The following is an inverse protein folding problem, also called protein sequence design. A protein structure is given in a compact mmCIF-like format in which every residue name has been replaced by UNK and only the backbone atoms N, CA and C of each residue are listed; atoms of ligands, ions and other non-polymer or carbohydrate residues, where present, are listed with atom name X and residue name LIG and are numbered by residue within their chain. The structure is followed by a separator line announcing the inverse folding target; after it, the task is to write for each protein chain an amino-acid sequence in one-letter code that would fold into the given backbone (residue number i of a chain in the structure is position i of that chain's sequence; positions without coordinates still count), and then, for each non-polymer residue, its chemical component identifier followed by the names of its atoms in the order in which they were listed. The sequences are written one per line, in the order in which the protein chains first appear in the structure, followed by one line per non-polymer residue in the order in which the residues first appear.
data_IF_042945899619
#
_entry.id   IF_042945899619
#
_cell.length_a   1.000
_cell.length_b   1.000
_cell.length_c   1.000
_cell.angle_alpha   90.00
_cell.angle_beta   90.00
_cell.angle_gamma   90.00
#
_symmetry.space_group_name_H-M   'P 1'
#
loop_
_entity.id
_entity.type
_entity.pdbx_description
1 polymer ?
#
# COMPACT_ATOMS: atom_id res chain seq x y z
N UNK A 1 4.95 3.31 -17.22
CA UNK A 1 5.80 2.48 -16.70
C UNK A 1 5.06 1.10 -16.74
N UNK A 2 5.25 0.04 -17.39
CA UNK A 2 4.51 -1.14 -17.53
C UNK A 2 4.67 -1.61 -15.90
N UNK A 3 3.35 -2.49 -15.66
CA UNK A 3 3.38 -3.26 -14.03
C UNK A 3 4.57 -4.22 -13.81
N UNK A 4 5.03 -4.80 -15.28
CA UNK A 4 6.03 -5.80 -14.70
C UNK A 4 7.47 -5.34 -14.46
N UNK A 5 7.52 -3.82 -15.18
CA UNK A 5 8.77 -2.87 -15.04
C UNK A 5 8.81 -2.69 -13.67
N UNK A 6 8.04 -2.18 -12.89
CA UNK A 6 8.38 -1.77 -11.67
C UNK A 6 8.58 -2.84 -10.71
N UNK A 7 7.87 -3.65 -10.76
CA UNK A 7 7.95 -5.49 -10.02
C UNK A 7 9.42 -6.08 -10.42
N UNK A 8 9.74 -5.99 -11.17
CA UNK A 8 11.28 -6.05 -12.13
C UNK A 8 12.32 -5.10 -10.96
N UNK A 9 12.13 -3.87 -11.17
CA UNK A 9 12.90 -2.70 -10.82
C UNK A 9 12.68 -2.80 -9.09
N UNK A 10 11.47 -3.53 -8.82
CA UNK A 10 11.91 -3.73 -6.68
C UNK A 10 12.46 -5.22 -6.77
N UNK A 11 11.98 -6.05 -7.47
CA UNK A 11 13.10 -7.40 -7.35
C UNK A 11 14.28 -7.49 -7.26
N UNK A 12 15.13 -6.08 -7.98
CA UNK A 12 16.18 -5.90 -8.45
C UNK A 12 16.96 -5.06 -7.31
N UNK A 13 16.03 -4.40 -6.63
CA UNK A 13 16.62 -3.59 -5.91
C UNK A 13 16.60 -4.34 -4.44
N UNK A 14 15.52 -5.53 -4.07
CA UNK A 14 15.69 -5.98 -3.06
C UNK A 14 16.84 -7.08 -3.01
N UNK A 15 17.22 -7.70 -4.25
CA UNK A 15 18.21 -8.63 -4.51
C UNK A 15 19.56 -7.81 -4.20
N UNK A 16 19.53 -6.31 -4.68
CA UNK A 16 21.15 -5.76 -4.30
C UNK A 16 21.22 -5.36 -2.84
N UNK A 17 19.98 -4.85 -2.55
CA UNK A 17 20.07 -4.52 -1.00
C UNK A 17 20.64 -5.91 0.25
N UNK A 18 19.86 -7.19 -0.25
CA UNK A 18 20.56 -8.43 0.08
C UNK A 18 21.41 -8.62 0.03
N UNK A 19 22.48 -8.78 -1.19
CA UNK A 19 23.70 -8.72 -1.42
C UNK A 19 24.90 -7.97 -0.54
N UNK A 20 24.20 -6.45 -0.44
CA UNK A 20 25.19 -5.99 0.43
C UNK A 20 24.90 -5.56 2.20
N UNK A 21 23.77 -6.48 2.69
CA UNK A 21 23.47 -6.57 3.22
C UNK A 21 22.87 -5.21 4.16
N UNK A 22 22.17 -4.26 3.54
CA UNK A 22 21.44 -2.84 3.21
C UNK A 22 19.98 -3.17 3.80
N UNK A 23 19.54 -2.25 4.95
CA UNK A 23 18.14 -2.39 5.31
C UNK A 23 17.08 -1.67 4.27
N UNK A 24 16.31 -2.23 3.99
CA UNK A 24 15.31 -1.55 3.07
C UNK A 24 13.65 -1.20 3.67
N UNK A 25 13.83 -0.27 3.46
CA UNK A 25 12.56 0.48 4.53
C UNK A 25 11.12 0.66 3.16
N UNK A 26 10.17 -0.79 3.45
CA UNK A 26 8.86 -0.69 1.95
C UNK A 26 8.06 0.43 2.99
N UNK A 27 7.75 1.47 1.84
CA UNK A 27 6.90 2.31 2.29
C UNK A 27 5.79 2.64 1.43
N UNK A 28 4.24 2.82 1.54
CA UNK A 28 3.59 3.49 1.01
C UNK A 28 3.70 5.11 1.02
N UNK A 29 2.34 5.62 1.77
CA UNK A 29 2.21 7.16 1.58
C UNK A 29 3.14 8.00 3.42
N UNK A 30 3.41 6.52 4.19
CA UNK A 30 4.09 7.11 5.39
C UNK A 30 3.14 8.12 6.25
N UNK A 31 2.11 7.80 6.36
CA UNK A 31 0.99 9.01 7.15
C UNK A 31 1.15 7.87 8.51
N UNK A 32 2.02 6.40 8.79
CA UNK A 32 2.45 5.79 9.86
C UNK A 32 3.77 5.69 10.39
N UNK A 33 4.41 6.11 9.35
CA UNK A 33 5.45 6.38 10.45
C UNK A 33 5.97 6.54 11.39
N UNK A 34 5.11 6.88 12.06
CA UNK A 34 4.89 7.09 13.76
C UNK A 34 5.02 5.51 14.79
N UNK A 35 4.14 4.90 13.82
CA UNK A 35 3.67 3.45 14.05
C UNK A 35 4.83 2.41 13.79
N UNK A 36 5.04 2.10 15.14
CA UNK A 36 6.03 1.29 15.24
C UNK A 36 7.62 0.99 15.53
N UNK A 37 8.38 0.49 14.98
CA UNK A 37 9.75 0.33 15.11
C UNK A 37 10.79 1.26 14.61
N UNK A 38 12.16 1.76 14.88
CA UNK A 38 12.91 3.06 14.15
C UNK A 38 13.24 2.37 12.97
N UNK A 39 12.96 4.14 12.18
CA UNK A 39 12.82 4.15 10.69
C UNK A 39 14.05 3.91 10.30
N UNK A 40 14.57 2.74 9.86
CA UNK A 40 15.95 2.56 9.33
C UNK A 40 15.83 1.82 8.20
N UNK A 41 17.34 2.45 7.42
CA UNK A 41 16.90 1.72 5.82
C UNK A 41 16.35 2.86 4.47
N UNK A 42 17.03 2.51 3.56
CA UNK A 42 16.11 2.83 2.11
C UNK A 42 14.93 2.65 1.79
N UNK A 43 14.26 3.64 1.52
CA UNK A 43 12.98 3.67 1.08
C UNK A 43 12.61 2.97 -0.53
N UNK A 44 11.86 1.97 -0.06
CA UNK A 44 11.32 1.49 -1.21
C UNK A 44 10.01 1.64 -1.36
N UNK A 45 9.54 2.60 -2.35
CA UNK A 45 8.40 3.26 -2.23
C UNK A 45 7.60 2.25 -3.02
N UNK A 46 6.43 2.20 -2.62
CA UNK A 46 4.86 1.44 -3.47
C UNK A 46 4.11 2.10 -3.91
N UNK A 47 4.22 3.42 -3.78
CA UNK A 47 2.90 4.56 -4.90
C UNK A 47 2.64 4.12 -6.09
N UNK A 48 3.92 3.83 -6.87
CA UNK A 48 3.65 3.73 -7.69
C UNK A 48 3.07 3.00 -8.48
N UNK A 49 2.83 1.53 -7.83
CA UNK A 49 1.97 0.15 -7.71
C UNK A 49 0.53 0.59 -7.66
N UNK A 50 -0.12 1.25 -8.23
CA UNK A 50 -1.73 1.34 -7.66
C UNK A 50 -2.62 1.68 -8.61
N UNK A 51 -4.02 1.63 -7.88
CA UNK A 51 -5.23 1.26 -8.86
C UNK A 51 -5.90 0.12 -7.97
N UNK A 52 -6.97 -0.14 -8.79
CA UNK A 52 -8.31 -1.01 -8.64
C UNK A 52 -7.08 -2.31 -9.81
N UNK A 53 -7.56 -3.80 -9.64
CA UNK A 53 -7.12 -4.82 -10.01
C UNK A 53 -8.15 -5.76 -10.80
N UNK A 54 -9.30 -5.56 -9.77
CA UNK A 54 -10.67 -6.26 -10.11
C UNK A 54 -11.66 -5.83 -9.19
N UNK A 55 -13.03 -5.76 -9.10
CA UNK A 55 -14.10 -5.59 -8.27
C UNK A 55 -15.09 -6.18 -8.80
N UNK A 56 -15.75 -6.93 -7.87
CA UNK A 56 -16.70 -7.72 -8.03
C UNK A 56 -18.28 -7.09 -6.97
N UNK A 57 -18.90 -6.63 -7.13
CA UNK A 57 -19.80 -5.76 -5.89
C UNK A 57 -20.84 -6.65 -5.32
N UNK A 58 -20.81 -7.84 -6.06
CA UNK A 58 -21.80 -8.73 -5.72
C UNK A 58 -21.58 -9.58 -4.34
N UNK A 59 -19.85 -9.87 -4.94
CA UNK A 59 -19.52 -10.92 -4.18
C UNK A 59 -18.75 -10.16 -3.31
N UNK A 60 -18.69 -8.67 -2.88
CA UNK A 60 -17.55 -8.19 -1.77
C UNK A 60 -16.30 -8.54 -2.02
N UNK A 61 -16.00 -8.87 -3.10
CA UNK A 61 -14.60 -8.50 -3.25
C UNK A 61 -13.92 -7.52 -4.35
N UNK A 62 -12.90 -7.28 -3.53
CA UNK A 62 -11.99 -5.98 -4.73
C UNK A 62 -10.51 -6.19 -4.21
N UNK A 63 -10.05 -6.76 -5.33
CA UNK A 63 -8.62 -6.50 -5.89
C UNK A 63 -7.78 -5.36 -6.01
N UNK A 64 -7.17 -4.48 -5.39
CA UNK A 64 -6.15 -3.49 -5.85
C UNK A 64 -5.15 -3.67 -4.89
N UNK A 65 -3.93 -2.95 -6.29
CA UNK A 65 -2.81 -3.07 -5.52
C UNK A 65 -2.17 -2.09 -4.74
N UNK A 66 -1.24 -2.77 -4.07
CA UNK A 66 -1.06 -1.85 -2.43
C UNK A 66 -0.51 -0.18 -2.37
N UNK A 67 0.27 0.33 -3.39
CA UNK A 67 0.24 1.65 -3.48
C UNK A 67 -0.98 2.04 -3.50
N UNK A 68 -1.96 1.81 -4.09
CA UNK A 68 -3.67 2.42 -3.77
C UNK A 68 -4.09 3.95 -2.79
N UNK A 69 -4.13 4.81 -2.91
CA UNK A 69 -4.72 5.69 -1.98
C UNK A 69 -5.79 4.97 -1.32
N UNK A 70 -5.98 5.20 0.26
CA UNK A 70 -7.16 4.26 0.79
C UNK A 70 -8.24 4.89 0.23
N UNK A 71 -8.19 6.12 0.33
CA UNK A 71 -9.54 6.94 0.04
C UNK A 71 -10.07 7.07 -1.66
N UNK A 72 -9.11 6.41 -2.64
CA UNK A 72 -9.51 6.37 -3.90
C UNK A 72 -10.40 4.73 -3.67
N UNK A 73 -9.55 3.85 -2.73
CA UNK A 73 -10.91 2.64 -2.48
C UNK A 73 -12.44 3.25 -2.05
N UNK A 74 -11.90 3.91 -0.85
CA UNK A 74 -13.21 4.11 -0.34
C UNK A 74 -14.25 4.87 -0.89
N UNK A 75 -13.69 5.72 -1.92
CA UNK A 75 -14.79 6.42 -3.03
C UNK A 75 -15.25 4.96 -3.93
N UNK A 76 -14.73 4.37 -4.33
CA UNK A 76 -15.09 3.39 -5.43
C UNK A 76 -16.04 2.29 -4.44
N UNK A 77 -15.84 2.09 -3.16
CA UNK A 77 -16.76 1.18 -2.26
C UNK A 77 -18.03 2.15 -2.32
N UNK A 78 -18.03 3.45 -1.94
CA UNK A 78 -18.91 4.32 -1.36
C UNK A 78 -19.65 4.65 -2.88
N UNK A 79 -19.66 4.61 -4.16
CA UNK A 79 -20.12 4.55 -5.27
C UNK A 79 -21.01 3.52 -5.49
N UNK A 80 -20.57 2.23 -4.68
CA UNK A 80 -21.89 0.95 -4.75
C UNK A 80 -22.51 0.70 -2.99
N UNK A 81 -22.37 2.07 -1.88
CA UNK A 81 -23.10 1.89 -0.81
C UNK A 81 -21.90 0.65 -0.19
N UNK A 82 -20.98 0.32 -0.39
CA UNK A 82 -19.87 -0.23 0.27
C UNK A 82 -18.91 0.72 0.96
N UNK A 83 -18.48 -0.08 2.22
CA UNK A 83 -17.16 0.36 3.20
C UNK A 83 -16.65 -0.99 3.59
N UNK A 84 -15.15 -0.54 3.94
CA UNK A 84 -14.21 -1.47 4.75
C UNK A 84 -14.33 -1.48 5.99
N UNK A 85 -15.22 -2.80 6.27
CA UNK A 85 -15.80 -2.67 7.46
C UNK A 85 -15.07 -2.70 8.95
N UNK A 86 -13.69 -2.38 8.09
CA UNK A 86 -12.30 -2.21 9.51
C UNK A 86 -11.97 -0.95 10.10
N UNK A 87 -12.53 0.51 9.25
CA UNK A 87 -12.53 1.45 9.01
C UNK A 87 -11.16 1.90 9.50
N UNK A 88 -9.96 1.37 8.32
CA UNK A 88 -8.59 1.85 8.58
C UNK A 88 -8.61 3.36 8.81
N UNK A 89 -7.98 3.85 10.12
CA UNK A 89 -7.37 5.43 10.14
C UNK A 89 -6.65 5.61 9.19
N UNK A 90 -6.63 6.68 8.65
CA UNK A 90 -6.09 7.14 7.56
C UNK A 90 -4.45 7.64 8.21
N UNK A 91 -4.48 8.44 9.27
CA UNK A 91 -3.39 9.80 9.69
C UNK A 91 -2.79 10.15 8.60
N UNK A 92 -3.49 10.47 7.36
CA UNK A 92 -2.67 11.87 6.80
C UNK A 92 -3.61 11.62 5.58
N UNK A 93 -3.65 12.17 4.66
CA UNK A 93 -4.05 12.16 3.11
C UNK A 93 -3.22 11.36 1.93
N UNK A 94 -1.99 10.91 2.28
CA UNK A 94 -1.79 9.67 1.62
C UNK A 94 -1.57 8.08 2.06
N UNK A 95 -2.43 8.12 2.82
CA UNK A 95 -2.96 6.91 3.60
C UNK A 95 -2.47 6.04 2.08
N UNK A 96 -2.33 4.49 2.61
CA UNK A 96 -2.42 3.67 0.82
C UNK A 96 -2.75 2.30 1.53
N UNK A 97 -2.93 1.76 0.68
CA UNK A 97 -4.08 0.15 1.25
C UNK A 97 -2.90 -0.39 1.89
N UNK A 98 -1.99 -1.14 1.16
CA UNK A 98 -0.63 -1.77 1.67
C UNK A 98 0.01 -1.25 2.90
N UNK A 99 -0.10 0.10 3.49
CA UNK A 99 0.42 0.52 4.58
C UNK A 99 -0.93 0.36 5.20
N UNK A 100 -2.04 0.18 5.24
CA UNK A 100 -2.86 -0.12 6.02
C UNK A 100 -2.94 -1.54 6.64
N UNK A 101 -2.62 -2.18 5.70
CA UNK A 101 -3.04 -3.93 6.31
C UNK A 101 -0.94 -4.28 6.78
N UNK A 102 -0.01 -3.01 6.43
CA UNK A 102 1.32 -3.61 7.50
C UNK A 102 1.12 -2.63 8.63
N UNK A 103 0.44 -2.04 9.00
CA UNK A 103 -0.03 -1.31 10.09
C UNK A 103 -1.20 -2.26 11.20
N UNK A 104 -1.85 -2.91 10.60
CA UNK A 104 -2.55 -4.02 11.28
C UNK A 104 -3.63 -3.26 12.05
N UNK A 105 -3.98 -1.60 11.79
CA UNK A 105 -4.68 -0.28 12.72
C UNK A 105 -6.17 -0.90 12.19
N UNK A 106 -7.19 -0.93 13.00
CA UNK A 106 -8.43 -0.87 12.92
C UNK A 106 -9.32 0.19 13.51
N UNK A 107 -10.67 0.29 13.34
CA UNK A 107 -11.29 1.66 13.85
C UNK A 107 -12.52 1.36 13.64
#
# INVERSE_FOLDING_TARGET
MEEDDIVAGWAERIRAASADGRPLRIRGGGTKDWYGQALDGEILDTRAFQGVVSYDPAELVVTVRAGTPLAQLETVLAERGQMLPFEPPHFGRAATVGGCIAAGLAG
#
